data_IF_752310599996
#
_entry.id   IF_752310599996
#
_cell.length_a   1.000
_cell.length_b   1.000
_cell.length_c   1.000
_cell.angle_alpha   90.00
_cell.angle_beta   90.00
_cell.angle_gamma   90.00
#
_symmetry.space_group_name_H-M   'P 1'
#
loop_
_entity.id
_entity.type
_entity.pdbx_description
1 polymer ?
#
# COMPACT_ATOMS: atom_id res chain seq x y z
N UNK A 1 12.40 -10.83 0.64
CA UNK A 1 12.14 -11.79 -0.41
C UNK A 1 12.18 -13.40 0.34
N UNK A 2 12.86 -14.03 0.85
CA UNK A 2 12.46 -15.28 1.79
C UNK A 2 11.15 -15.82 2.54
N UNK A 3 10.59 -14.48 3.48
CA UNK A 3 9.53 -14.60 3.91
C UNK A 3 7.94 -14.55 3.18
N UNK A 4 8.20 -13.64 2.27
CA UNK A 4 7.30 -13.50 0.82
C UNK A 4 6.95 -14.79 0.15
N UNK A 5 8.14 -15.37 -0.23
CA UNK A 5 7.84 -16.60 -0.86
C UNK A 5 7.37 -17.76 0.06
N UNK A 6 7.83 -17.57 0.96
CA UNK A 6 7.29 -19.09 1.77
C UNK A 6 5.62 -18.48 2.22
N UNK A 7 5.45 -17.21 2.27
CA UNK A 7 4.05 -17.17 2.42
C UNK A 7 2.83 -17.29 1.23
N UNK A 8 3.78 -17.39 0.26
CA UNK A 8 2.86 -17.89 -1.14
C UNK A 8 2.59 -18.83 -1.30
N UNK A 9 3.93 -19.82 -1.32
CA UNK A 9 3.87 -20.82 -1.38
C UNK A 9 3.29 -21.77 -0.58
N UNK A 10 2.57 -21.17 1.13
CA UNK A 10 1.65 -21.89 1.62
C UNK A 10 0.71 -21.41 1.79
N UNK A 11 -0.23 -20.70 0.44
CA UNK A 11 -1.31 -20.27 -0.24
C UNK A 11 -1.83 -18.77 0.42
N UNK A 12 -1.24 -18.02 1.03
CA UNK A 12 -1.22 -16.34 1.41
C UNK A 12 -1.85 -15.56 0.21
N UNK A 13 -3.27 -15.26 0.08
CA UNK A 13 -3.84 -14.38 -0.73
C UNK A 13 -3.27 -12.78 -0.89
N UNK A 14 -2.55 -12.69 0.47
CA UNK A 14 -2.36 -11.12 0.62
C UNK A 14 -0.75 -11.33 1.83
N UNK A 15 0.40 -10.43 0.92
CA UNK A 15 1.72 -10.18 1.77
C UNK A 15 1.48 -8.87 2.24
N UNK A 16 1.94 -8.46 3.07
CA UNK A 16 1.85 -7.32 4.28
C UNK A 16 3.11 -7.02 5.16
N UNK A 17 3.17 -5.53 4.90
CA UNK A 17 4.75 -5.34 5.29
C UNK A 17 4.86 -5.26 6.64
N UNK A 18 4.24 -4.73 7.46
CA UNK A 18 4.49 -4.85 9.03
C UNK A 18 3.26 -5.15 9.67
N UNK A 19 2.85 -4.66 11.15
CA UNK A 19 1.73 -4.77 11.81
C UNK A 19 1.21 -3.54 11.77
N UNK A 20 2.30 -2.52 11.75
CA UNK A 20 1.75 -1.27 12.07
C UNK A 20 2.56 -0.85 13.72
N UNK A 21 2.97 -1.41 14.10
CA UNK A 21 3.12 -1.28 15.93
C UNK A 21 4.55 -1.58 16.16
N UNK A 22 5.91 -1.64 15.28
CA UNK A 22 6.55 -1.67 15.18
C UNK A 22 7.53 0.17 15.46
N UNK A 23 9.07 0.56 15.44
CA UNK A 23 9.34 1.59 15.34
C UNK A 23 9.85 1.82 13.72
N UNK A 24 10.05 0.29 13.40
CA UNK A 24 10.37 0.47 11.24
C UNK A 24 9.21 -0.06 10.60
N UNK A 25 8.24 0.54 9.70
CA UNK A 25 7.35 -0.55 9.21
C UNK A 25 7.07 -0.27 7.62
N UNK A 26 6.12 -0.02 7.18
CA UNK A 26 6.55 -0.23 5.13
C UNK A 26 8.03 1.01 4.93
N UNK A 27 8.25 0.52 4.17
CA UNK A 27 9.56 1.03 3.67
C UNK A 27 9.92 0.77 1.71
N UNK A 28 9.90 1.67 1.08
CA UNK A 28 9.60 1.78 -0.86
C UNK A 28 11.11 0.57 -0.90
N UNK A 29 12.38 0.39 -0.25
CA UNK A 29 12.90 -0.28 -0.69
C UNK A 29 12.36 -2.04 -0.30
N UNK A 30 11.62 -2.24 0.94
CA UNK A 30 11.56 -3.55 1.92
C UNK A 30 9.92 -3.71 0.31
N UNK A 31 9.48 -2.47 0.27
CA UNK A 31 8.14 -2.81 -0.59
C UNK A 31 8.57 -3.47 -2.06
N UNK A 32 9.51 -2.76 -2.41
CA UNK A 32 9.94 -3.14 -3.98
C UNK A 32 10.52 -4.67 -3.82
N UNK A 33 10.76 -5.02 -3.05
CA UNK A 33 11.51 -6.69 -2.18
C UNK A 33 10.91 -7.47 -2.55
N UNK A 34 9.19 -7.41 -1.74
CA UNK A 34 8.08 -8.12 -1.88
C UNK A 34 7.51 -7.79 -3.23
N UNK A 35 7.23 -6.75 -3.98
CA UNK A 35 7.05 -6.62 -4.85
C UNK A 35 7.39 -7.37 -6.27
N UNK A 36 8.79 -7.52 -5.99
CA UNK A 36 9.09 -8.15 -6.78
C UNK A 36 9.44 -9.62 -6.99
N UNK A 37 9.42 -9.90 -5.28
CA UNK A 37 8.94 -11.84 -5.17
C UNK A 37 7.58 -12.02 -5.82
N UNK A 38 6.42 -11.19 -5.69
CA UNK A 38 5.12 -11.47 -6.03
C UNK A 38 4.66 -11.77 -7.72
N UNK A 39 5.75 -10.87 -7.93
CA UNK A 39 6.17 -10.42 -9.57
C UNK A 39 6.87 -12.40 -10.03
N UNK A 40 7.91 -12.53 -9.65
CA UNK A 40 8.65 -13.98 -9.72
C UNK A 40 7.72 -15.17 -9.52
N UNK A 41 7.39 -14.95 -8.45
CA UNK A 41 5.80 -16.14 -8.26
C UNK A 41 4.74 -16.36 -9.27
N UNK A 42 3.97 -15.27 -9.75
CA UNK A 42 3.16 -15.04 -10.83
C UNK A 42 3.81 -15.71 -11.82
N UNK A 43 5.05 -15.06 -12.23
CA UNK A 43 5.51 -15.53 -13.50
C UNK A 43 5.81 -17.22 -13.67
N UNK A 44 6.08 -17.32 -12.48
CA UNK A 44 6.68 -19.01 -12.23
C UNK A 44 4.99 -20.12 -11.86
N UNK A 45 4.02 -19.52 -11.62
CA UNK A 45 3.03 -20.12 -11.17
C UNK A 45 1.57 -19.67 -12.30
N UNK A 46 0.89 -18.35 -12.24
CA UNK A 46 0.27 -18.18 -12.59
C UNK A 46 -0.88 -17.22 -11.35
N UNK A 47 -0.49 -17.55 -10.44
CA UNK A 47 -0.88 -17.12 -9.25
C UNK A 47 -0.96 -16.02 -8.40
N UNK A 48 -2.02 -14.81 -8.85
CA UNK A 48 -1.55 -13.21 -8.53
C UNK A 48 -2.04 -13.67 -6.90
N UNK A 49 -1.45 -12.98 -6.08
CA UNK A 49 -1.15 -12.48 -4.58
C UNK A 49 -1.14 -10.98 -4.63
N UNK A 50 -1.89 -10.44 -3.45
CA UNK A 50 -1.96 -9.20 -3.35
C UNK A 50 -1.08 -8.43 -2.28
N UNK A 51 -0.88 -7.16 -2.16
CA UNK A 51 0.22 -6.35 -1.54
C UNK A 51 -0.31 -5.65 -0.94
N UNK A 52 -0.04 -5.65 0.46
CA UNK A 52 -0.42 -4.41 1.58
C UNK A 52 0.45 -4.02 2.59
N UNK A 53 0.76 -2.49 2.11
CA UNK A 53 1.99 -2.40 2.48
C UNK A 53 1.17 -1.58 4.16
N UNK A 54 2.12 -1.65 4.76
CA UNK A 54 0.82 -0.94 6.31
C UNK A 54 1.99 -0.21 7.02
N UNK A 55 1.52 0.34 7.70
CA UNK A 55 2.40 1.57 8.70
C UNK A 55 3.40 2.58 8.41
N UNK A 56 3.18 3.56 8.81
CA UNK A 56 4.00 4.59 8.49
C UNK A 56 3.40 6.10 6.98
N UNK A 57 2.62 5.21 6.62
CA UNK A 57 1.81 5.65 5.21
C UNK A 57 1.01 6.79 5.80
N UNK A 58 1.06 8.43 5.98
CA UNK A 58 0.24 8.78 6.20
C UNK A 58 -0.19 10.10 5.78
N UNK A 59 0.23 10.74 4.21
CA UNK A 59 0.19 11.55 3.31
C UNK A 59 -0.27 10.83 1.97
N UNK A 60 -1.14 11.72 1.38
CA UNK A 60 -1.49 11.18 -0.08
C UNK A 60 0.15 11.10 -0.83
N UNK A 61 0.41 11.69 -0.65
CA UNK A 61 2.12 12.14 -1.73
C UNK A 61 2.41 10.69 -1.57
N UNK A 62 2.30 10.31 -0.17
CA UNK A 62 3.32 8.68 0.06
C UNK A 62 2.54 7.72 -0.78
N UNK A 63 1.12 8.05 -0.45
CA UNK A 63 0.43 6.88 -0.94
C UNK A 63 0.45 6.86 -2.69
N UNK A 64 0.65 7.84 -3.12
CA UNK A 64 0.84 7.82 -5.00
C UNK A 64 2.00 7.35 -5.35
N UNK A 65 3.16 7.08 -4.45
CA UNK A 65 4.60 6.69 -4.57
C UNK A 65 4.72 5.24 -4.67
N UNK A 66 3.61 4.58 -3.81
CA UNK A 66 2.95 3.04 -3.42
C UNK A 66 2.31 2.85 -5.15
N UNK A 67 1.40 3.57 -5.33
CA UNK A 67 0.56 3.22 -6.67
C UNK A 67 1.53 3.22 -7.69
N UNK A 68 2.35 4.21 -7.90
CA UNK A 68 3.36 4.00 -8.75
C UNK A 68 3.98 2.86 -8.92
N UNK A 69 4.86 2.73 -7.97
CA UNK A 69 5.90 1.49 -7.72
C UNK A 69 4.99 0.31 -7.82
N UNK A 70 3.71 0.19 -7.18
CA UNK A 70 3.15 -1.18 -7.53
C UNK A 70 2.51 -1.48 -9.23
N UNK A 71 1.85 -0.03 -9.88
CA UNK A 71 2.19 0.13 -11.34
C UNK A 71 3.14 -0.10 -12.23
N UNK A 72 4.40 -0.11 -12.21
CA UNK A 72 5.76 0.03 -12.82
C UNK A 72 6.08 -1.77 -12.85
N UNK A 73 6.05 -2.22 -11.15
CA UNK A 73 6.34 -3.40 -11.06
C UNK A 73 5.12 -4.47 -11.45
N UNK A 74 4.49 -4.59 -11.35
CA UNK A 74 2.78 -5.59 -11.29
C UNK A 74 1.99 -4.89 -12.67
N UNK A 75 1.53 -3.80 -13.25
CA UNK A 75 0.46 -3.19 -13.79
C UNK A 75 -0.35 -3.01 -12.90
N UNK A 76 -1.72 -2.60 -14.09
CA UNK A 76 -2.47 -2.09 -13.47
C UNK A 76 -3.42 -2.80 -12.72
N UNK A 77 -3.67 -4.12 -13.52
CA UNK A 77 -4.56 -5.25 -12.87
C UNK A 77 -4.20 -5.21 -10.81
N UNK A 78 -2.99 -5.01 -10.48
CA UNK A 78 -2.73 -5.16 -9.25
C UNK A 78 -2.97 -3.76 -8.38
N UNK A 79 -3.31 -2.66 -9.28
CA UNK A 79 -4.23 -1.48 -8.54
C UNK A 79 -5.65 -1.66 -7.51
N UNK A 80 -5.90 -2.77 -7.93
CA UNK A 80 -7.56 -3.21 -7.92
C UNK A 80 -7.50 -3.61 -6.45
N UNK A 81 -8.52 -3.31 -5.99
CA UNK A 81 -8.95 -3.53 -4.38
C UNK A 81 -8.57 -4.74 -3.18
N UNK A 82 -8.50 -6.10 -4.77
CA UNK A 82 -8.57 -7.40 -4.74
C UNK A 82 -6.84 -7.68 -4.85
N UNK A 83 -6.03 -6.99 -4.80
CA UNK A 83 -5.08 -7.12 -5.32
C UNK A 83 -4.13 -5.94 -4.84
N UNK A 84 -3.98 -4.92 -4.22
CA UNK A 84 -3.94 -3.45 -3.36
C UNK A 84 -4.30 -3.22 -2.27
N UNK A 85 -4.12 -2.93 -0.87
CA UNK A 85 -4.87 -2.19 0.12
C UNK A 85 -3.36 -1.26 0.88
N UNK A 86 -4.22 -0.28 1.14
CA UNK A 86 -3.18 0.24 2.21
C UNK A 86 -3.58 0.13 3.52
N UNK A 87 -2.98 -0.26 4.30
CA UNK A 87 -2.86 -0.48 5.92
C UNK A 87 -2.41 0.42 6.43
N UNK A 88 -3.42 1.61 6.54
CA UNK A 88 -2.99 3.14 7.38
C UNK A 88 -4.46 3.43 8.17
N UNK A 89 -4.01 4.10 9.27
CA UNK A 89 -5.05 4.88 10.09
C UNK A 89 -5.52 6.43 9.52
N UNK A 90 -3.93 7.12 9.53
CA UNK A 90 -4.63 8.42 9.29
C UNK A 90 -4.48 9.18 7.92
N UNK A 91 -3.83 8.06 6.95
CA UNK A 91 -4.03 8.67 5.84
C UNK A 91 -5.44 8.98 5.13
N UNK A 92 -6.19 8.18 5.30
CA UNK A 92 -8.10 8.77 4.81
C UNK A 92 -8.29 10.25 4.96
N UNK A 93 -7.97 10.90 6.49
CA UNK A 93 -8.42 12.58 6.57
C UNK A 93 -7.13 13.29 6.02
N UNK A 94 -6.13 12.59 5.81
CA UNK A 94 -4.89 13.54 4.65
C UNK A 94 -5.32 13.65 3.32
N UNK A 95 -6.06 12.63 2.79
CA UNK A 95 -6.60 12.35 1.37
C UNK A 95 -7.71 13.04 1.16
N UNK A 96 -8.60 13.21 2.41
CA UNK A 96 -10.30 14.51 2.71
C UNK A 96 -9.50 15.72 2.47
N UNK A 97 -8.66 15.99 3.29
CA UNK A 97 -8.20 17.45 3.51
C UNK A 97 -7.33 18.34 1.94
N UNK A 98 -6.52 16.80 1.50
CA UNK A 98 -6.25 17.53 -0.07
C UNK A 98 -7.12 17.50 -0.95
N UNK A 99 -8.57 16.67 -0.94
CA UNK A 99 -9.36 17.07 -1.61
C UNK A 99 -10.08 18.24 -1.35
N UNK A 100 -10.85 18.62 -0.18
CA UNK A 100 -11.38 19.39 -0.14
C UNK A 100 -10.30 20.43 -0.33
N UNK A 101 -8.87 20.93 -0.28
CA UNK A 101 -8.11 22.17 -0.62
C UNK A 101 -8.69 21.90 -2.06
N UNK A 102 -8.64 21.10 -2.77
CA UNK A 102 -8.05 21.04 -4.01
C UNK A 102 -9.48 21.84 -4.93
N UNK A 103 -10.80 21.28 -4.26
CA UNK A 103 -12.17 21.69 -4.38
C UNK A 103 -12.50 23.33 -4.50
N UNK A 104 -12.07 23.39 -2.92
CA UNK A 104 -12.56 24.69 -2.09
C UNK A 104 -11.40 26.20 -2.26
N UNK A 105 -10.33 25.96 -2.29
CA UNK A 105 -8.85 26.38 -2.54
C UNK A 105 -8.60 26.68 -0.60
N UNK A 106 -9.20 26.46 -0.03
CA UNK A 106 -9.00 26.64 1.53
C UNK A 106 -8.62 25.51 1.96
N UNK A 107 -7.98 25.53 2.91
CA UNK A 107 -7.07 24.90 4.01
C UNK A 107 -8.19 24.33 5.18
N UNK A 108 -8.62 22.75 4.92
CA UNK A 108 -9.52 22.23 5.97
C UNK A 108 -9.53 22.11 7.45
N UNK A 109 -10.12 22.67 8.60
CA UNK A 109 -9.99 22.79 9.83
C UNK A 109 -9.87 21.11 10.45
N UNK A 110 -9.09 20.65 11.29
CA UNK A 110 -8.50 19.65 11.79
C UNK A 110 -10.03 18.71 12.23
N UNK A 111 -10.90 19.56 12.47
CA UNK A 111 -12.37 18.89 13.03
C UNK A 111 -13.55 19.18 11.93
N UNK A 112 -13.25 19.17 11.09
CA UNK A 112 -14.03 18.63 9.96
C UNK A 112 -14.05 17.59 9.24
N UNK A 113 -13.52 16.55 9.36
CA UNK A 113 -13.48 15.35 9.01
C UNK A 113 -12.93 14.34 10.27
N UNK A 114 -14.23 13.34 9.81
CA UNK A 114 -14.04 12.56 11.34
C UNK A 114 -12.83 12.19 11.58
N UNK A 115 -12.63 12.53 12.52
CA UNK A 115 -11.45 11.57 13.95
C UNK A 115 -11.07 10.33 13.45
N UNK A 116 -10.30 9.87 12.37
CA UNK A 116 -10.02 8.12 12.41
C UNK A 116 -9.11 8.01 13.54
#
# INVERSE_FOLDING_TARGET
ARASLVCMMAGADFIKTSTGKESVNATLPVSLVMIRAIREYYERTGVRVGYKPAGGISKAKDAITYLALMKEELGDRWLQPDLFRFGASSLLGDIERQLEHHVTGNYSAAYRHATS
#
